data_IF_419211789577
#
_entry.id   IF_419211789577
#
_cell.length_a   1.000
_cell.length_b   1.000
_cell.length_c   1.000
_cell.angle_alpha   90.00
_cell.angle_beta   90.00
_cell.angle_gamma   90.00
#
_symmetry.space_group_name_H-M   'P 1'
#
loop_
_entity.id
_entity.type
_entity.pdbx_description
1 polymer ?
#
# COMPACT_ATOMS: atom_id res chain seq x y z
N UNK A 1 23.41 8.28 3.42
CA UNK A 1 21.90 8.24 2.77
C UNK A 1 21.82 8.50 1.39
N UNK A 2 22.60 8.56 0.48
CA UNK A 2 22.90 8.68 -1.11
C UNK A 2 22.21 7.41 -1.53
N UNK A 3 22.48 6.15 -1.18
CA UNK A 3 21.99 4.79 -1.61
C UNK A 3 20.86 4.62 -0.88
N UNK A 4 20.69 4.74 -0.30
CA UNK A 4 19.21 4.57 0.47
C UNK A 4 18.28 5.31 -0.24
N UNK A 5 18.20 6.17 -0.77
CA UNK A 5 17.19 7.31 -1.36
C UNK A 5 17.03 6.61 -2.88
N UNK A 6 18.18 6.16 -3.71
CA UNK A 6 18.03 5.19 -5.14
C UNK A 6 17.12 3.96 -4.76
N UNK A 7 17.48 3.43 -3.75
CA UNK A 7 17.04 1.90 -3.84
C UNK A 7 15.56 1.54 -3.02
N UNK A 8 15.20 2.58 -2.07
CA UNK A 8 14.30 2.29 -1.66
C UNK A 8 12.99 2.75 -2.05
N UNK A 9 11.81 1.82 -2.12
CA UNK A 9 10.70 2.74 -2.73
C UNK A 9 10.01 3.66 -1.59
N UNK A 10 9.81 4.78 -2.24
CA UNK A 10 8.94 5.65 -1.42
C UNK A 10 7.56 5.36 -1.59
N UNK A 11 6.75 5.57 -0.41
CA UNK A 11 5.39 4.79 0.07
C UNK A 11 4.30 5.46 -0.97
N UNK A 12 4.80 6.62 -2.19
CA UNK A 12 3.89 7.16 -2.39
C UNK A 12 4.19 6.53 -4.34
N UNK A 13 5.07 5.34 -4.37
CA UNK A 13 5.57 5.10 -5.44
C UNK A 13 4.26 4.74 -6.27
N UNK A 14 4.31 5.06 -7.97
CA UNK A 14 4.01 3.97 -8.91
C UNK A 14 4.15 2.49 -9.05
N UNK A 15 3.09 1.49 -9.89
CA UNK A 15 3.26 0.48 -9.86
C UNK A 15 4.52 0.00 -10.44
N UNK A 16 4.84 1.26 -11.86
CA UNK A 16 6.09 0.91 -12.78
C UNK A 16 7.15 0.95 -11.64
N UNK A 17 7.37 1.52 -10.49
CA UNK A 17 8.37 2.12 -10.16
C UNK A 17 8.78 1.48 -9.16
N UNK A 18 7.98 0.83 -8.74
CA UNK A 18 7.76 -0.60 -7.15
C UNK A 18 8.91 -1.67 -7.96
N UNK A 19 7.27 -1.97 -9.33
CA UNK A 19 8.41 -3.19 -10.00
C UNK A 19 10.39 -2.82 -10.65
N UNK A 20 10.45 -1.91 -10.75
CA UNK A 20 11.68 -1.43 -10.89
C UNK A 20 12.72 -1.03 -9.99
N UNK A 21 12.05 -0.90 -8.66
CA UNK A 21 13.02 -0.73 -7.53
C UNK A 21 13.32 -2.23 -6.76
N UNK A 22 12.37 -3.08 -6.48
CA UNK A 22 12.12 -4.78 -6.66
C UNK A 22 13.31 -5.38 -7.48
N UNK A 23 13.40 -4.90 -9.35
CA UNK A 23 13.46 -5.65 -10.08
C UNK A 23 15.54 -4.93 -9.80
N UNK A 24 15.88 -4.33 -9.64
CA UNK A 24 17.14 -3.83 -8.78
C UNK A 24 17.99 -4.75 -7.96
N UNK A 25 16.82 -5.36 -7.02
CA UNK A 25 16.94 -6.13 -6.12
C UNK A 25 17.31 -8.00 -6.87
N UNK A 26 16.62 -7.72 -8.25
CA UNK A 26 16.56 -9.06 -8.67
C UNK A 26 15.83 -9.83 -7.68
N UNK A 27 14.56 -9.07 -6.98
CA UNK A 27 13.09 -9.73 -6.75
C UNK A 27 11.77 -9.74 -7.94
N UNK A 28 11.03 -10.36 -8.34
CA UNK A 28 10.08 -10.07 -9.39
C UNK A 28 8.77 -9.63 -8.71
N UNK A 29 7.78 -10.15 -9.78
CA UNK A 29 6.68 -9.31 -9.38
C UNK A 29 5.95 -10.30 -8.14
N UNK A 30 6.03 -11.51 -7.52
CA UNK A 30 5.75 -12.63 -6.69
C UNK A 30 6.06 -12.04 -5.84
N UNK A 31 7.59 -11.18 -5.46
CA UNK A 31 8.24 -11.16 -4.59
C UNK A 31 7.69 -9.72 -4.13
N UNK A 32 7.25 -8.91 -5.00
CA UNK A 32 6.73 -7.50 -4.86
C UNK A 32 5.91 -7.77 -3.78
N UNK A 33 4.39 -8.36 -4.77
CA UNK A 33 3.45 -8.51 -4.10
C UNK A 33 3.70 -9.00 -2.56
N UNK A 34 3.99 -10.35 -2.38
CA UNK A 34 4.61 -11.02 -1.46
C UNK A 34 5.19 -10.08 -0.04
N UNK A 35 6.34 -9.74 -0.89
CA UNK A 35 6.97 -8.68 0.88
C UNK A 35 6.11 -7.42 1.06
N UNK A 36 5.04 -7.28 0.35
CA UNK A 36 4.03 -6.05 0.30
C UNK A 36 2.96 -5.85 1.07
N UNK A 37 3.01 -7.69 1.11
CA UNK A 37 2.27 -8.66 2.38
C UNK A 37 2.04 -8.29 3.73
N UNK A 38 3.55 -7.93 3.96
CA UNK A 38 3.87 -7.31 5.28
C UNK A 38 3.58 -6.41 6.17
N UNK A 39 2.33 -5.41 5.37
CA UNK A 39 2.44 -4.63 6.01
C UNK A 39 0.63 -4.72 6.50
N UNK A 40 0.60 -5.85 6.41
CA UNK A 40 -0.26 -6.78 7.19
C UNK A 40 -0.15 -6.33 8.94
N UNK A 41 1.23 -5.86 9.40
CA UNK A 41 1.29 -5.11 10.46
C UNK A 41 2.34 -4.09 10.66
N UNK A 42 1.87 -3.62 11.81
CA UNK A 42 2.60 -1.81 11.63
C UNK A 42 2.06 -1.08 11.58
N UNK A 43 2.25 0.31 12.26
CA UNK A 43 1.86 1.68 12.08
C UNK A 43 2.85 2.38 10.72
N UNK A 44 2.02 3.26 10.21
CA UNK A 44 2.28 4.43 9.29
C UNK A 44 1.96 5.93 9.89
N UNK A 45 3.02 6.59 9.96
CA UNK A 45 2.90 8.35 10.14
C UNK A 45 1.88 8.75 8.40
N UNK A 46 0.57 9.77 9.13
CA UNK A 46 0.57 10.73 8.11
C UNK A 46 0.99 11.13 7.36
N UNK A 47 2.51 11.35 7.27
CA UNK A 47 3.46 12.09 6.24
C UNK A 47 3.12 11.10 4.90
N UNK A 48 3.33 9.69 5.22
CA UNK A 48 3.29 8.34 4.52
C UNK A 48 2.04 8.54 3.18
N UNK A 49 1.00 8.63 3.81
CA UNK A 49 0.26 8.32 2.55
C UNK A 49 -1.46 9.63 2.78
N UNK A 50 -0.52 11.12 3.23
CA UNK A 50 -1.80 12.07 3.63
C UNK A 50 -1.51 12.78 1.85
N UNK A 51 -0.89 12.60 1.10
CA UNK A 51 -0.99 12.75 -0.24
C UNK A 51 -2.20 12.21 -0.44
N UNK A 52 -2.43 11.34 -0.73
CA UNK A 52 -3.37 10.26 -1.34
C UNK A 52 -5.00 10.92 -0.86
N UNK A 53 -4.80 11.64 0.82
CA UNK A 53 -5.91 12.31 1.12
C UNK A 53 -6.19 14.08 -0.36
N UNK A 54 -5.38 14.65 -0.10
CA UNK A 54 -5.83 16.16 -1.02
C UNK A 54 -4.96 15.91 -2.40
N UNK A 55 -4.22 15.46 -2.94
CA UNK A 55 -3.20 16.23 -4.25
C UNK A 55 -2.44 14.78 -4.72
N UNK A 56 -2.71 13.74 -3.87
CA UNK A 56 -1.82 12.41 -5.05
C UNK A 56 -1.00 12.57 -6.35
N UNK A 57 -2.21 13.27 -7.20
CA UNK A 57 -2.14 13.27 -8.54
C UNK A 57 -1.59 15.11 -9.30
N UNK A 58 -1.66 15.87 -8.06
CA UNK A 58 -1.10 16.96 -8.41
C UNK A 58 -2.31 17.83 -8.62
N UNK A 59 -3.40 17.51 -8.56
CA UNK A 59 -4.82 17.85 -8.56
C UNK A 59 -5.82 18.46 -7.67
N UNK A 60 -5.28 18.41 -6.18
CA UNK A 60 -5.77 19.11 -5.12
C UNK A 60 -6.67 18.38 -5.02
N UNK A 61 -7.12 16.76 -5.00
CA UNK A 61 -8.14 16.01 -4.72
C UNK A 61 -7.71 15.27 -4.28
N UNK A 62 -8.66 14.25 -3.32
CA UNK A 62 -8.50 12.32 -3.19
C UNK A 62 -7.91 11.95 -4.35
N UNK A 63 -7.26 10.77 -3.56
CA UNK A 63 -6.85 9.53 -4.76
C UNK A 63 -8.22 8.83 -5.01
N UNK A 64 -8.21 9.00 -6.44
CA UNK A 64 -9.68 7.99 -6.80
C UNK A 64 -10.25 6.66 -6.50
N UNK A 65 -8.79 6.12 -6.43
CA UNK A 65 -8.73 4.53 -6.08
C UNK A 65 -9.46 4.33 -4.53
N UNK A 66 -8.94 5.42 -3.23
CA UNK A 66 -9.43 5.40 -2.04
C UNK A 66 -11.28 5.27 -1.80
N UNK A 67 -11.13 4.30 -1.08
CA UNK A 67 -12.93 4.12 -1.10
C UNK A 67 -13.24 5.69 0.00
N UNK A 68 -14.33 5.86 -0.02
CA UNK A 68 -14.90 7.34 0.62
C UNK A 68 -15.01 6.88 1.95
N UNK A 69 -15.43 6.18 2.56
CA UNK A 69 -15.30 6.21 4.01
C UNK A 69 -14.66 5.94 4.48
N UNK A 70 -13.50 5.15 4.25
CA UNK A 70 -11.96 5.32 4.59
C UNK A 70 -11.32 6.47 4.69
N UNK A 71 -11.81 6.84 3.24
CA UNK A 71 -11.29 8.66 3.22
C UNK A 71 -11.43 9.55 4.29
N UNK A 72 -12.66 9.08 4.54
CA UNK A 72 -13.40 10.06 5.85
C UNK A 72 -12.42 10.03 7.08
N UNK A 73 -12.39 8.69 7.23
CA UNK A 73 -11.84 7.88 8.67
C UNK A 73 -10.10 8.67 8.50
N UNK A 74 -9.27 8.54 7.44
CA UNK A 74 -8.42 8.76 7.44
C UNK A 74 -7.71 10.34 7.45
N UNK A 75 -8.79 11.41 6.96
CA UNK A 75 -9.21 12.56 6.95
C UNK A 75 -9.08 13.01 8.50
N UNK A 76 -10.63 12.39 9.03
CA UNK A 76 -10.30 13.07 10.92
C UNK A 76 -8.82 12.88 11.72
N UNK A 77 -7.84 11.74 10.93
CA UNK A 77 -6.56 11.53 11.85
C UNK A 77 -5.57 12.45 11.23
N UNK A 78 -5.51 12.37 9.64
CA UNK A 78 -4.42 13.15 9.61
C UNK A 78 -5.41 14.70 8.24
N UNK A 79 -4.95 16.11 9.04
CA UNK A 79 -5.58 17.05 8.71
C UNK A 79 -4.63 17.36 7.58
N UNK A 80 -5.74 18.27 6.90
CA UNK A 80 -4.67 18.59 5.80
C UNK A 80 -3.77 19.39 5.78
N UNK A 81 -3.71 20.33 7.13
CA UNK A 81 -2.53 21.10 7.22
C UNK A 81 -2.31 20.34 8.70
N UNK A 82 -0.77 20.16 9.13
CA UNK A 82 -0.16 19.36 10.31
C UNK A 82 -0.99 18.22 10.48
N UNK A 83 -0.09 17.57 11.25
CA UNK A 83 -0.88 16.31 12.04
C UNK A 83 0.21 15.55 11.49
N UNK A 84 1.15 15.71 10.67
CA UNK A 84 1.53 14.90 9.72
C UNK A 84 2.52 13.57 10.66
N UNK A 85 2.77 13.47 12.14
CA UNK A 85 3.16 12.85 12.83
C UNK A 85 2.41 11.96 13.25
N UNK A 86 0.67 11.63 13.72
CA UNK A 86 -0.22 11.09 13.75
C UNK A 86 0.29 9.43 12.81
N UNK A 87 -0.14 8.47 13.23
CA UNK A 87 -0.17 7.29 13.19
C UNK A 87 -1.30 6.54 13.33
N UNK A 88 -1.44 5.69 12.38
CA UNK A 88 -2.36 5.18 11.70
C UNK A 88 -2.15 3.12 11.33
N UNK A 89 -2.79 1.85 11.87
CA UNK A 89 -2.20 0.80 11.39
C UNK A 89 -1.76 0.90 9.95
N UNK A 90 -1.01 0.14 9.84
CA UNK A 90 -1.23 0.05 7.92
C UNK A 90 -2.39 -1.03 7.66
N UNK A 91 -2.79 -2.43 8.47
CA UNK A 91 -3.70 -3.20 8.17
C UNK A 91 -4.67 -2.96 9.38
N UNK A 92 -6.11 -1.76 9.98
CA UNK A 92 -6.73 -1.30 10.76
C UNK A 92 -7.95 -3.14 10.85
N UNK A 93 -7.70 -4.15 9.94
CA UNK A 93 -8.55 -5.16 10.17
C UNK A 93 -8.13 -6.18 11.08
N UNK A 94 -7.06 -6.41 11.02
CA UNK A 94 -6.29 -7.46 11.65
C UNK A 94 -4.95 -6.75 12.69
N UNK A 95 -5.19 -5.47 13.24
CA UNK A 95 -3.44 -4.44 13.63
C UNK A 95 -2.51 -5.75 14.58
N UNK A 96 -2.48 -6.25 15.07
CA UNK A 96 -1.32 -7.59 15.42
C UNK A 96 -1.23 -8.33 15.13
N UNK A 97 -2.34 -9.10 14.31
CA UNK A 97 -2.27 -10.20 13.20
C UNK A 97 -1.12 -10.33 12.27
N UNK A 98 -0.37 -11.08 11.75
CA UNK A 98 -0.33 -11.84 10.21
C UNK A 98 -0.91 -12.35 9.59
N UNK A 99 -1.94 -12.15 8.75
CA UNK A 99 -2.47 -12.58 8.04
C UNK A 99 -2.54 -12.15 6.81
N UNK A 100 -4.14 -12.34 5.73
CA UNK A 100 -3.86 -11.69 4.63
C UNK A 100 -4.99 -10.78 4.50
N UNK A 101 -5.81 -9.83 5.82
CA UNK A 101 -6.20 -9.25 5.70
C UNK A 101 -5.97 -7.49 4.84
N UNK A 102 -4.55 -7.47 4.74
CA UNK A 102 -3.83 -6.68 4.23
C UNK A 102 -4.56 -6.62 2.79
N UNK A 103 -4.35 -8.16 1.91
CA UNK A 103 -5.18 -8.04 0.36
C UNK A 103 -6.50 -7.57 0.75
N UNK A 104 -7.26 -8.39 1.61
CA UNK A 104 -8.71 -7.88 1.55
C UNK A 104 -9.11 -6.44 1.71
N UNK A 105 -8.06 -5.80 2.03
CA UNK A 105 -8.07 -4.24 2.38
C UNK A 105 -8.30 -3.56 0.81
N UNK A 106 -7.04 -3.86 0.01
CA UNK A 106 -6.34 -3.44 -0.76
C UNK A 106 -7.59 -3.80 -2.19
N UNK A 107 -8.04 -4.67 -2.22
CA UNK A 107 -9.05 -5.31 -3.08
C UNK A 107 -10.94 -4.33 -2.88
N UNK A 108 -10.68 -3.76 -1.62
CA UNK A 108 -12.06 -2.71 -1.88
C UNK A 108 -11.45 -1.13 -1.69
N UNK A 109 -10.11 -1.00 -1.86
CA UNK A 109 -9.75 0.48 -1.67
C UNK A 109 -9.59 0.61 -0.88
N UNK A 110 -9.06 -0.06 0.05
CA UNK A 110 -8.40 0.53 1.67
C UNK A 110 -7.44 0.01 2.13
N UNK A 111 -6.46 -0.28 0.81
CA UNK A 111 -5.12 -0.34 1.22
C UNK A 111 -4.53 1.59 1.84
N UNK A 112 -3.44 1.37 2.62
CA UNK A 112 -3.36 2.74 3.44
C UNK A 112 -2.49 3.68 2.56
N UNK A 113 -1.04 3.10 2.07
CA UNK A 113 -0.27 3.64 0.69
C UNK A 113 -0.76 3.52 -0.28
N UNK A 114 -0.07 4.70 -1.27
CA UNK A 114 -0.06 4.35 -2.44
C UNK A 114 0.58 3.17 -3.27
N UNK A 115 1.49 2.80 -2.51
CA UNK A 115 2.24 1.97 -2.92
C UNK A 115 1.65 0.26 -2.80
N UNK A 116 0.60 1.06 -1.68
CA UNK A 116 -0.01 -0.27 -1.29
C UNK A 116 -1.43 -0.83 -2.56
N UNK A 117 -2.16 0.41 -2.62
CA UNK A 117 -3.48 0.01 -3.35
C UNK A 117 -3.02 0.20 -4.60
N UNK A 118 -1.98 0.26 -5.43
CA UNK A 118 -1.23 0.45 -6.73
C UNK A 118 -1.37 -0.94 -7.48
N UNK A 119 -1.02 -2.21 -6.50
CA UNK A 119 -1.13 -3.49 -6.73
C UNK A 119 -2.30 -3.81 -7.16
N UNK A 120 -3.64 -3.67 -6.92
CA UNK A 120 -4.67 -3.67 -7.52
C UNK A 120 -5.23 -2.93 -8.49
N UNK A 121 -4.71 -1.84 -8.81
CA UNK A 121 -5.61 -0.54 -9.94
C UNK A 121 -5.47 -1.45 -11.34
N UNK A 122 -5.20 -3.17 -11.68
CA UNK A 122 -5.58 -3.65 -12.71
C UNK A 122 -4.65 -3.35 -13.93
N UNK A 123 -3.55 -2.37 -13.40
CA UNK A 123 -2.25 -1.80 -14.57
C UNK A 123 -1.32 -2.96 -14.68
N UNK A 124 -1.17 -4.06 -14.33
CA UNK A 124 -0.53 -5.44 -14.36
C UNK A 124 -1.64 -6.90 -14.07
N UNK A 125 -2.12 -7.47 -14.88
CA UNK A 125 -2.55 -8.52 -14.58
C UNK A 125 -2.36 -9.75 -13.93
N UNK A 126 -0.67 -9.83 -13.81
CA UNK A 126 -0.13 -10.44 -12.77
C UNK A 126 0.01 -10.55 -12.07
N UNK A 127 0.30 -9.12 -11.70
CA UNK A 127 0.03 -8.61 -9.86
C UNK A 127 -1.25 -8.64 -9.15
N UNK A 128 -2.34 -8.33 -10.33
CA UNK A 128 -3.32 -8.33 -9.76
C UNK A 128 -4.05 -9.58 -9.63
N UNK A 129 -3.23 -10.96 -10.02
CA UNK A 129 -3.86 -12.16 -10.17
C UNK A 129 -3.07 -12.83 -9.33
N UNK A 130 -1.96 -12.40 -8.69
CA UNK A 130 -1.39 -12.89 -7.09
C UNK A 130 -2.42 -12.15 -6.08
N UNK A 131 -2.19 -10.90 -5.93
CA UNK A 131 -3.06 -10.09 -5.14
C UNK A 131 -4.91 -10.85 -4.92
N UNK A 132 -5.38 -11.09 -6.15
CA UNK A 132 -6.66 -11.82 -5.43
C UNK A 132 -6.50 -13.09 -5.08
N UNK A 133 -5.13 -13.72 -5.26
CA UNK A 133 -4.95 -15.12 -4.94
C UNK A 133 -4.27 -15.17 -3.45
N UNK A 134 -3.57 -14.28 -3.29
CA UNK A 134 -3.22 -14.05 -1.84
C UNK A 134 -4.98 -14.03 -0.47
N UNK A 135 -5.48 -12.95 -1.53
CA UNK A 135 -6.94 -12.44 -0.98
C UNK A 135 -7.92 -14.07 -0.32
N UNK A 136 -7.58 -14.45 -1.26
CA UNK A 136 -8.55 -15.79 -1.29
C UNK A 136 -8.14 -17.00 -0.31
N UNK A 137 -6.92 -17.16 -0.45
CA UNK A 137 -6.26 -18.06 0.30
C UNK A 137 -4.64 -17.64 1.03
N UNK A 138 -5.12 -17.43 2.36
CA UNK A 138 -4.12 -17.26 3.09
C UNK A 138 -3.16 -17.92 3.65
N UNK A 139 -2.70 -19.51 3.17
CA UNK A 139 -1.78 -19.94 3.51
C UNK A 139 -1.02 -20.06 1.75
N UNK A 140 -1.47 -19.68 1.12
CA UNK A 140 -0.86 -18.91 -0.70
C UNK A 140 0.01 -17.53 -0.23
N UNK A 141 -0.19 -16.97 0.58
CA UNK A 141 0.31 -15.67 1.09
C UNK A 141 1.52 -16.16 1.59
N UNK A 142 1.22 -17.30 3.00
CA UNK A 142 1.89 -17.79 4.01
C UNK A 142 3.09 -18.55 3.43
N UNK A 143 3.24 -18.78 2.12
CA UNK A 143 4.21 -19.65 1.78
C UNK A 143 4.05 -18.97 -0.03
N UNK A 144 4.57 -18.38 -0.84
CA UNK A 144 4.35 -17.91 -1.83
C UNK A 144 4.90 -18.84 -3.15
N UNK A 145 4.71 -19.20 -4.26
CA UNK A 145 4.98 -20.09 -5.42
C UNK A 145 6.72 -19.25 -5.52
#
# INVERSE_FOLDING_TARGET
MKLANKNLPPPNATLHRLVKFFGRQRLDKTDLVALSGSHTIGMARCVSFKQRLYNQHRDNKPDMTLEKRFYHKLASVCPCTGGDNNITPLDFASPPKFDNSYYKLIVVGRGLLNSDQVLWTRKDPEIAHLVKSYTENESLFASPP
#
